data_IF_041788057316
#
_entry.id   IF_041788057316
#
_cell.length_a   1.000
_cell.length_b   1.000
_cell.length_c   1.000
_cell.angle_alpha   90.00
_cell.angle_beta   90.00
_cell.angle_gamma   90.00
#
_symmetry.space_group_name_H-M   'P 1'
#
loop_
_entity.id
_entity.type
_entity.pdbx_description
1 polymer ?
#
# COMPACT_ATOMS: atom_id res chain seq x y z
N UNK A 1 1.75 -4.37 17.65
CA UNK A 1 1.25 -4.39 15.76
C UNK A 1 0.83 -2.94 15.45
N UNK A 2 1.78 -1.51 15.79
CA UNK A 2 1.32 -0.71 14.81
C UNK A 2 2.52 -0.43 14.12
N UNK A 3 3.76 -0.97 14.24
CA UNK A 3 4.76 -0.79 13.68
C UNK A 3 5.25 -0.62 12.71
N UNK A 4 4.69 -1.87 11.21
CA UNK A 4 5.14 -3.13 10.60
C UNK A 4 5.26 -2.29 9.21
N UNK A 5 4.26 -1.28 8.95
CA UNK A 5 4.27 -0.46 7.83
C UNK A 5 4.20 1.35 7.58
N UNK A 6 5.25 1.78 8.43
CA UNK A 6 5.51 3.55 8.77
C UNK A 6 5.73 3.90 7.45
N UNK A 7 6.39 3.21 6.61
CA UNK A 7 6.66 3.24 5.20
C UNK A 7 5.55 3.86 4.38
N UNK A 8 4.45 3.15 4.54
CA UNK A 8 3.09 3.46 3.75
C UNK A 8 2.85 4.37 4.79
N UNK A 9 2.49 4.83 5.95
CA UNK A 9 1.69 5.91 6.55
C UNK A 9 2.77 6.87 5.94
N UNK A 10 4.13 6.78 5.97
CA UNK A 10 4.71 8.43 5.47
C UNK A 10 4.32 8.49 3.94
N UNK A 11 4.53 7.71 3.43
CA UNK A 11 4.07 7.77 1.49
C UNK A 11 3.12 7.93 1.50
N UNK A 12 1.65 7.85 2.28
CA UNK A 12 0.54 7.80 2.08
C UNK A 12 0.18 9.69 1.82
N UNK A 13 0.89 10.65 2.65
CA UNK A 13 1.11 11.53 2.49
C UNK A 13 1.80 12.55 0.85
N UNK A 14 2.17 11.40 0.74
CA UNK A 14 3.03 11.64 -0.94
C UNK A 14 2.56 11.02 -2.17
N UNK A 15 0.74 10.26 -1.40
CA UNK A 15 0.19 10.00 -2.95
C UNK A 15 -0.79 11.08 -2.99
N UNK A 16 -0.98 11.30 -4.44
CA UNK A 16 -1.49 12.21 -5.20
C UNK A 16 -3.27 12.28 -4.52
N UNK A 17 -3.55 11.29 -4.20
CA UNK A 17 -5.03 11.07 -3.93
C UNK A 17 -5.19 10.29 -1.80
N UNK A 18 -6.42 11.10 -1.81
CA UNK A 18 -6.40 11.26 -0.09
C UNK A 18 -6.69 9.55 0.11
N UNK A 19 -7.65 8.85 -0.66
CA UNK A 19 -8.32 7.55 -0.69
C UNK A 19 -7.33 6.44 -1.57
N UNK A 20 -5.98 7.05 -1.86
CA UNK A 20 -5.09 5.98 -2.53
C UNK A 20 -4.89 4.70 -1.77
N UNK A 21 -5.53 3.79 -2.08
CA UNK A 21 -5.82 2.30 -1.78
C UNK A 21 -4.30 1.39 -2.48
N UNK A 22 -2.92 2.52 -3.00
CA UNK A 22 -1.95 1.96 -3.40
C UNK A 22 -1.31 0.64 -4.02
N UNK A 23 -2.99 0.57 -5.25
CA UNK A 23 -2.81 -1.11 -5.73
C UNK A 23 -3.15 -0.21 -7.48
N UNK A 24 -4.08 0.37 -7.44
CA UNK A 24 -3.73 0.15 -9.20
C UNK A 24 -4.14 1.93 -9.89
N UNK A 25 -3.56 2.85 -8.56
CA UNK A 25 -3.68 4.31 -9.19
C UNK A 25 -2.38 4.92 -9.73
N UNK A 26 -2.86 5.52 -10.86
CA UNK A 26 -1.73 6.30 -11.64
C UNK A 26 -0.60 7.26 -10.90
N UNK A 27 0.63 6.97 -10.26
CA UNK A 27 1.06 7.84 -9.03
C UNK A 27 1.32 8.00 -7.62
N UNK A 28 0.19 6.21 -7.55
CA UNK A 28 1.25 6.12 -5.89
C UNK A 28 2.41 6.11 -5.68
N UNK A 29 3.16 6.97 -5.14
CA UNK A 29 4.43 6.73 -4.36
C UNK A 29 4.71 5.47 -3.85
N UNK A 30 4.46 4.96 -3.38
CA UNK A 30 4.63 3.27 -2.89
C UNK A 30 5.02 2.34 -3.95
N UNK A 31 3.75 1.94 -4.86
CA UNK A 31 4.18 1.49 -6.11
C UNK A 31 5.43 1.79 -6.65
N UNK A 32 5.59 2.97 -7.10
CA UNK A 32 6.81 3.30 -7.58
C UNK A 32 8.37 2.92 -6.16
N UNK A 33 8.09 3.36 -5.13
CA UNK A 33 9.32 2.78 -4.30
C UNK A 33 9.38 1.11 -4.30
N UNK A 34 8.43 0.41 -4.71
CA UNK A 34 7.91 -1.00 -5.08
C UNK A 34 8.94 -1.29 -5.82
N UNK A 35 8.80 -0.78 -7.28
CA UNK A 35 9.16 -1.01 -8.57
C UNK A 35 10.91 0.02 -8.42
N UNK A 36 11.08 0.83 -7.87
CA UNK A 36 12.70 1.15 -7.30
C UNK A 36 13.41 0.54 -6.39
N UNK A 37 12.35 -0.60 -6.09
CA UNK A 37 13.23 -1.71 -4.68
C UNK A 37 13.21 -1.39 -3.13
N UNK A 38 13.03 -0.02 -3.33
CA UNK A 38 12.68 0.82 -1.67
C UNK A 38 12.40 0.22 -0.84
N UNK A 39 10.93 -0.76 -1.71
CA UNK A 39 9.84 -1.78 -0.74
C UNK A 39 10.15 -2.73 -1.27
N UNK A 40 10.34 -3.87 -0.75
CA UNK A 40 10.89 -4.98 -1.25
C UNK A 40 8.96 -5.93 -1.43
N UNK A 41 9.24 -6.34 -2.82
CA UNK A 41 7.74 -6.89 -3.39
C UNK A 41 7.26 -8.27 -2.42
N UNK A 42 8.11 -8.56 -1.60
CA UNK A 42 7.25 -9.58 -0.36
C UNK A 42 6.19 -8.64 0.11
N UNK A 43 6.74 -7.19 0.61
CA UNK A 43 6.44 -6.93 1.65
C UNK A 43 4.90 -5.89 1.32
N UNK A 44 4.82 -5.81 0.09
CA UNK A 44 3.19 -5.55 -0.66
C UNK A 44 2.71 -6.50 -0.91
N UNK A 45 3.31 -7.32 -1.46
CA UNK A 45 2.29 -8.67 -1.42
C UNK A 45 1.77 -9.26 -0.34
N UNK A 46 2.23 -9.24 0.91
CA UNK A 46 1.99 -9.18 1.63
C UNK A 46 0.44 -7.71 2.58
N UNK A 47 0.70 -6.31 2.41
CA UNK A 47 0.32 -5.45 2.48
C UNK A 47 -1.29 -5.90 1.42
N UNK A 48 -1.23 -6.57 -0.08
CA UNK A 48 -2.37 -6.43 -0.83
C UNK A 48 -2.91 -7.51 -0.55
N UNK A 49 -2.37 -8.87 0.39
CA UNK A 49 -3.31 -9.88 0.40
C UNK A 49 -4.39 -9.58 1.67
N UNK A 50 -3.66 -8.78 2.66
CA UNK A 50 -4.57 -8.30 3.94
C UNK A 50 -5.64 -7.43 3.14
N UNK A 51 -5.06 -6.35 2.03
CA UNK A 51 -5.85 -5.53 2.20
C UNK A 51 -6.84 -6.53 1.43
N UNK A 52 -7.27 -7.18 0.40
CA UNK A 52 -7.89 -7.88 -0.10
C UNK A 52 -8.78 -8.68 0.90
N UNK A 53 -8.37 -9.31 1.72
CA UNK A 53 -9.34 -9.86 2.52
C UNK A 53 -9.96 -8.97 4.28
N UNK A 54 -9.75 -7.84 3.66
CA UNK A 54 -10.58 -6.56 4.04
C UNK A 54 -11.22 -6.72 3.74
N UNK A 55 -11.17 -6.11 1.97
CA UNK A 55 -12.14 -5.24 1.45
C UNK A 55 -13.49 -6.43 1.07
N UNK A 56 -12.76 -8.44 0.90
CA UNK A 56 -13.80 -8.88 0.93
C UNK A 56 -14.67 -9.15 1.90
N UNK A 57 -14.64 -8.93 3.11
CA UNK A 57 -15.09 -8.85 4.85
C UNK A 57 -15.38 -7.35 4.51
N UNK A 58 -15.73 -6.35 3.97
CA UNK A 58 -16.44 -4.95 4.40
C UNK A 58 -17.67 -5.54 3.03
N UNK A 59 -17.75 -6.45 2.17
CA UNK A 59 -18.95 -6.50 1.55
C UNK A 59 -19.55 -7.60 1.59
N UNK A 60 -19.56 -7.98 2.88
CA UNK A 60 -19.90 -9.37 3.40
C UNK A 60 -21.35 -8.77 4.65
#
# INVERSE_FOLDING_TARGET
>A
MKEHFREFEKNRRHCKFQDCCHINEPGCKIKKLVEEGEIPESRYNSYLQIYNELKERERS
#
